data_IF_545278581316
#
_entry.id   IF_545278581316
#
_cell.length_a   1.000
_cell.length_b   1.000
_cell.length_c   1.000
_cell.angle_alpha   90.00
_cell.angle_beta   90.00
_cell.angle_gamma   90.00
#
_symmetry.space_group_name_H-M   'P 1'
#
loop_
_entity.id
_entity.type
_entity.pdbx_description
1 polymer ?
#
# COMPACT_ATOMS: atom_id res chain seq x y z
N UNK A 1 -11.19 -4.41 10.28
CA UNK A 1 -12.01 -3.71 10.12
C UNK A 1 -11.83 -2.46 11.55
N UNK A 2 -11.84 -1.48 10.45
CA UNK A 2 -11.98 0.08 11.72
C UNK A 2 -12.32 1.34 11.02
N UNK A 3 -13.31 2.16 11.81
CA UNK A 3 -13.88 3.36 11.16
C UNK A 3 -13.01 4.42 10.46
N UNK A 4 -11.49 3.73 10.42
CA UNK A 4 -10.60 4.72 9.99
C UNK A 4 -9.79 4.06 8.93
N UNK A 5 -9.82 3.30 8.23
CA UNK A 5 -9.10 2.33 7.82
C UNK A 5 -8.92 2.90 6.55
N UNK A 6 -9.65 3.20 5.63
CA UNK A 6 -9.14 4.44 4.64
C UNK A 6 -8.33 5.46 4.47
N UNK A 7 -8.61 6.26 5.95
CA UNK A 7 -7.72 6.98 6.09
C UNK A 7 -6.32 6.56 6.21
N UNK A 8 -6.55 5.73 7.02
CA UNK A 8 -5.01 5.17 7.86
C UNK A 8 -4.24 4.12 6.22
N UNK A 9 -5.34 3.65 5.19
CA UNK A 9 -4.47 3.23 3.53
C UNK A 9 -4.00 4.92 3.18
N UNK A 10 -4.85 5.80 3.07
CA UNK A 10 -4.32 7.14 2.20
C UNK A 10 -2.74 7.46 3.34
N UNK A 11 -2.97 7.04 4.12
CA UNK A 11 -1.09 7.68 4.71
C UNK A 11 -0.72 6.61 4.22
N UNK A 12 -0.44 5.62 4.18
CA UNK A 12 0.17 4.47 3.63
C UNK A 12 0.76 4.61 2.57
N UNK A 13 -0.44 5.26 1.72
CA UNK A 13 0.06 5.63 0.45
C UNK A 13 0.36 6.58 -0.46
N UNK A 14 0.08 7.52 0.77
CA UNK A 14 0.82 9.13 0.33
C UNK A 14 2.43 9.14 0.94
N UNK A 15 2.95 7.89 1.46
CA UNK A 15 4.32 7.80 1.75
C UNK A 15 4.94 7.44 0.81
N UNK A 16 4.20 5.78 0.36
CA UNK A 16 4.61 5.33 -0.78
C UNK A 16 5.14 5.87 -2.24
N UNK A 17 3.87 6.66 -2.35
CA UNK A 17 4.21 7.55 -3.83
C UNK A 17 5.22 8.92 -3.39
N UNK A 18 5.63 8.93 -2.06
CA UNK A 18 6.85 10.05 -2.05
C UNK A 18 7.93 9.03 -0.87
N UNK A 19 9.00 8.48 -2.14
CA UNK A 19 9.60 7.84 -0.31
C UNK A 19 11.25 8.84 -0.47
N UNK A 20 11.09 9.33 -1.53
CA UNK A 20 11.91 10.63 -0.78
C UNK A 20 11.53 11.89 0.06
N UNK A 21 10.55 11.88 0.40
CA UNK A 21 9.96 13.17 1.16
C UNK A 21 10.04 14.52 1.10
N UNK A 22 10.54 14.63 -0.46
CA UNK A 22 10.46 15.63 -1.09
C UNK A 22 9.57 16.96 -1.02
N UNK A 23 8.06 16.45 -0.96
CA UNK A 23 6.99 16.83 -0.71
C UNK A 23 6.82 17.62 -2.04
N UNK A 24 7.55 17.32 -3.50
CA UNK A 24 7.26 18.19 -4.16
C UNK A 24 6.16 17.89 -4.90
N UNK A 25 5.69 18.86 -6.07
CA UNK A 25 4.45 19.32 -6.62
C UNK A 25 3.95 17.92 -7.49
N UNK A 26 3.22 16.68 -6.75
CA UNK A 26 2.55 15.77 -7.50
C UNK A 26 2.51 15.69 -8.99
N UNK A 27 2.96 14.88 -9.91
CA UNK A 27 2.39 14.80 -10.63
C UNK A 27 1.87 14.31 -11.44
N UNK A 28 1.15 14.04 -12.10
CA UNK A 28 -1.10 13.70 -12.60
C UNK A 28 -0.59 11.59 -12.31
N UNK A 29 0.23 11.53 -12.63
CA UNK A 29 1.19 10.07 -12.52
C UNK A 29 0.84 9.47 -11.15
N UNK A 30 1.43 10.30 -10.12
CA UNK A 30 1.73 10.07 -8.93
C UNK A 30 0.30 10.08 -8.16
N UNK A 31 -0.71 10.95 -8.63
CA UNK A 31 -1.93 11.28 -8.02
C UNK A 31 -2.66 10.48 -8.73
N UNK A 32 -3.00 9.82 -9.82
CA UNK A 32 -3.69 8.67 -9.66
C UNK A 32 -3.38 6.78 -9.94
N UNK A 33 -1.86 7.02 -9.16
CA UNK A 33 -0.79 5.75 -8.91
C UNK A 33 -1.20 5.55 -6.87
N UNK A 34 -1.66 7.25 -6.56
CA UNK A 34 -2.00 7.22 -5.47
C UNK A 34 -3.21 6.78 -4.93
N UNK A 35 -4.04 6.79 -5.80
CA UNK A 35 -5.53 6.56 -5.82
C UNK A 35 -5.81 5.14 -6.38
N UNK A 36 -5.22 4.39 -7.24
CA UNK A 36 -4.75 3.05 -7.29
C UNK A 36 -4.50 2.14 -6.33
N UNK A 37 -3.51 2.72 -5.98
CA UNK A 37 -2.66 1.95 -4.61
C UNK A 37 -3.51 2.13 -3.23
N UNK A 38 -4.24 3.03 -2.92
CA UNK A 38 -5.50 3.24 -1.74
C UNK A 38 -6.58 1.73 -1.99
N UNK A 39 -7.23 2.19 -3.52
CA UNK A 39 -7.87 1.07 -3.84
C UNK A 39 -7.12 -0.43 -3.89
N UNK A 40 -6.30 -0.85 -4.29
CA UNK A 40 -5.59 -1.73 -4.22
C UNK A 40 -4.99 -2.37 -2.85
N UNK A 41 -4.91 -1.48 -2.27
CA UNK A 41 -4.44 -2.00 -0.63
C UNK A 41 -5.35 -2.14 0.18
N UNK A 42 -6.29 -1.67 -0.14
CA UNK A 42 -8.19 -1.79 0.44
C UNK A 42 -8.55 -3.14 0.14
N UNK A 43 -8.55 -3.57 -1.33
CA UNK A 43 -8.59 -4.66 -2.08
C UNK A 43 -8.16 -5.85 -1.41
N UNK A 44 -7.11 -5.49 -1.09
CA UNK A 44 -5.66 -6.67 -0.39
C UNK A 44 -6.33 -6.82 0.66
N UNK A 45 -6.34 -5.93 1.62
CA UNK A 45 -7.14 -6.53 2.92
C UNK A 45 -8.40 -6.83 3.54
N UNK A 46 -9.34 -6.77 2.58
CA UNK A 46 -10.54 -7.25 2.67
C UNK A 46 -10.67 -8.41 1.81
N UNK A 47 -9.87 -8.85 0.53
CA UNK A 47 -10.67 -10.34 -0.25
C UNK A 47 -8.98 -11.24 -0.49
N UNK A 48 -7.96 -10.50 -0.52
CA UNK A 48 -6.94 -11.43 -0.72
C UNK A 48 -5.82 -11.91 0.92
N UNK A 49 -5.60 -13.23 0.42
CA UNK A 49 -4.71 -13.74 1.86
C UNK A 49 -3.52 -13.35 1.90
N UNK A 50 -2.26 -12.84 1.38
CA UNK A 50 -1.23 -12.13 1.28
C UNK A 50 -1.78 -10.50 1.97
N UNK A 51 -2.02 -10.43 2.79
CA UNK A 51 -2.03 -8.92 3.70
C UNK A 51 -1.25 -7.64 3.48
N UNK A 52 0.14 -7.74 2.57
CA UNK A 52 1.18 -7.40 3.11
C UNK A 52 1.14 -6.34 1.68
N UNK A 53 2.48 -5.47 1.65
CA UNK A 53 2.69 -4.66 0.73
C UNK A 53 3.27 -6.17 -0.48
N UNK A 54 3.87 -6.59 -0.56
CA UNK A 54 4.05 -7.92 -1.54
C UNK A 54 2.86 -8.55 -1.95
N UNK A 55 1.97 -8.40 -1.13
CA UNK A 55 0.77 -8.94 -2.01
C UNK A 55 0.32 -7.88 -2.91
N UNK A 56 0.40 -6.96 -2.30
CA UNK A 56 -0.67 -5.75 -3.04
C UNK A 56 0.47 -5.57 -4.70
N UNK A 57 1.67 -6.06 -4.24
CA UNK A 57 2.62 -5.56 -5.71
C UNK A 57 2.13 -7.04 -6.54
N UNK A 58 2.13 -7.92 -6.30
CA UNK A 58 1.94 -9.49 -6.86
C UNK A 58 0.25 -9.64 -7.16
N UNK A 59 -0.83 -8.68 -6.43
CA UNK A 59 -1.85 -8.16 -6.93
C UNK A 59 -1.93 -7.25 -8.20
N UNK A 60 -1.31 -6.43 -8.09
CA UNK A 60 -1.44 -5.77 -9.64
C UNK A 60 -0.79 -5.96 -10.45
N UNK A 61 0.47 -6.98 -10.46
CA UNK A 61 1.22 -7.30 -11.89
C UNK A 61 1.09 -8.90 -12.02
N UNK A 62 -0.07 -9.50 -11.58
CA UNK A 62 -0.29 -11.44 -11.67
C UNK A 62 -0.31 -11.32 -13.45
N UNK A 63 0.89 -12.11 -14.00
CA UNK A 63 1.07 -12.27 -15.28
C UNK A 63 0.17 -13.13 -16.04
N UNK A 64 -1.06 -13.92 -15.27
CA UNK A 64 -1.74 -14.65 -15.94
C UNK A 64 -3.37 -14.09 -15.68
N UNK A 65 -3.31 -12.61 -15.47
CA UNK A 65 -4.03 -12.02 -15.11
C UNK A 65 -3.51 -10.49 -16.07
N UNK A 66 -4.90 -9.75 -17.26
CA UNK A 66 -4.64 -8.55 -17.73
C UNK A 66 -5.51 -7.55 -16.53
N UNK A 67 -4.52 -6.58 -16.62
CA UNK A 67 -4.97 -5.29 -15.56
C UNK A 67 -6.73 -5.04 -15.14
N UNK A 68 -7.48 -5.45 -16.53
CA UNK A 68 -8.77 -4.91 -16.56
C UNK A 68 -9.37 -5.42 -15.92
N UNK A 69 -9.23 -7.17 -16.06
CA UNK A 69 -9.52 -7.94 -15.01
C UNK A 69 -9.12 -7.98 -13.63
N UNK A 70 -8.29 -7.53 -13.14
CA UNK A 70 -7.93 -7.15 -11.71
C UNK A 70 -8.77 -6.16 -11.11
N UNK A 71 -9.16 -5.14 -12.39
CA UNK A 71 -9.92 -3.65 -12.41
C UNK A 71 -11.09 -4.20 -11.79
N UNK A 72 -11.99 -4.72 -13.17
CA UNK A 72 -13.31 -5.69 -12.77
C UNK A 72 -13.52 -6.40 -11.50
N UNK A 73 -12.67 -7.22 -11.16
CA UNK A 73 -12.31 -7.90 -9.25
C UNK A 73 -12.39 -6.95 -8.20
N UNK A 74 -11.90 -5.53 -8.37
CA UNK A 74 -11.89 -4.75 -7.64
C UNK A 74 -13.36 -4.01 -7.52
N UNK A 75 -13.78 -4.15 -8.83
CA UNK A 75 -15.26 -3.38 -8.81
C UNK A 75 -16.63 -4.38 -8.07
N UNK A 76 -16.16 -5.91 -8.39
CA UNK A 76 -17.51 -6.63 -8.19
C UNK A 76 -17.25 -7.06 -7.14
N UNK A 77 -15.91 -7.71 -6.36
CA UNK A 77 -15.86 -8.18 -5.27
C UNK A 77 -16.72 -6.84 -3.58
N UNK A 78 -17.47 -8.67 -3.38
CA UNK A 78 -18.62 -7.69 -1.93
C UNK A 78 -17.36 -7.57 -1.10
N UNK A 79 -17.34 -6.31 -0.77
CA UNK A 79 -15.59 -6.02 0.43
C UNK A 79 -17.10 -5.80 1.90
N UNK A 80 -18.12 -5.18 1.47
CA UNK A 80 -18.91 -5.44 2.66
C UNK A 80 -19.89 -6.66 2.72
N UNK A 81 -19.30 -7.37 2.16
CA UNK A 81 -21.02 -8.40 2.08
C UNK A 81 -22.14 -8.16 1.44
N UNK A 82 -22.93 -8.42 2.05
CA UNK A 82 -24.79 -8.39 1.37
C UNK A 82 -24.42 -6.81 0.93
N UNK A 83 -23.61 -6.17 1.55
CA UNK A 83 -24.03 -4.39 1.09
C UNK A 83 -23.38 -4.31 -0.39
N UNK A 84 -22.05 -5.12 -0.69
CA UNK A 84 -21.61 -5.07 -1.65
C UNK A 84 -20.07 -4.73 -2.25
N UNK A 85 -19.47 -4.02 -2.63
CA UNK A 85 -18.23 -3.23 -2.80
C UNK A 85 -18.33 -1.91 -2.04
N UNK A 86 -16.60 -2.48 -1.45
CA UNK A 86 -16.63 -0.90 -1.27
C UNK A 86 -16.21 0.50 -1.82
N UNK A 87 -17.16 1.69 -1.90
CA UNK A 87 -16.97 2.72 -2.86
C UNK A 87 -15.81 2.98 -3.16
N UNK A 88 -15.08 3.11 -2.66
CA UNK A 88 -13.26 4.02 -2.84
C UNK A 88 -12.58 3.17 -3.38
N UNK A 89 -12.57 1.65 -3.53
CA UNK A 89 -12.31 0.80 -4.19
C UNK A 89 -12.87 0.76 -5.49
N UNK A 90 -14.01 0.61 -5.85
CA UNK A 90 -15.01 0.54 -7.02
C UNK A 90 -14.80 1.47 -7.80
N UNK A 91 -14.37 3.03 -7.06
CA UNK A 91 -14.29 3.92 -8.05
C UNK A 91 -12.60 3.94 -8.13
N UNK A 92 -11.50 3.79 -7.26
CA UNK A 92 -10.45 3.64 -8.14
C UNK A 92 -10.29 2.64 -9.41
N UNK A 93 -10.72 1.40 -9.07
CA UNK A 93 -10.70 0.83 -10.22
C UNK A 93 -11.18 1.27 -11.49
N UNK A 94 -12.52 2.05 -10.76
CA UNK A 94 -13.13 2.69 -12.35
C UNK A 94 -12.68 3.68 -13.16
N UNK A 95 -12.00 5.10 -12.49
CA UNK A 95 -11.38 5.66 -12.96
C UNK A 95 -9.89 5.15 -13.76
N UNK A 96 -9.15 4.15 -13.40
CA UNK A 96 -8.58 3.61 -14.02
C UNK A 96 -9.15 2.95 -15.32
N UNK A 97 -9.85 2.15 -15.32
CA UNK A 97 -10.54 1.84 -16.65
C UNK A 97 -11.23 2.67 -17.79
N UNK A 98 -11.47 3.57 -16.88
CA UNK A 98 -12.17 4.66 -17.74
C UNK A 98 -10.70 5.53 -18.59
N UNK A 99 -9.56 5.08 -18.55
CA UNK A 99 -8.43 5.62 -19.15
C UNK A 99 -8.21 4.84 -20.30
N UNK A 100 -7.55 5.47 -21.28
CA UNK A 100 -6.38 4.82 -22.26
C UNK A 100 -5.71 3.80 -22.10
N UNK A 101 -5.74 3.34 -22.88
CA UNK A 101 -4.82 1.56 -22.19
C UNK A 101 -3.34 2.07 -22.10
N UNK A 102 -2.84 3.28 -22.91
CA UNK A 102 -1.18 3.52 -22.65
C UNK A 102 -1.46 4.65 -21.13
N UNK A 103 -2.38 5.38 -21.26
CA UNK A 103 -2.88 6.37 -19.61
C UNK A 103 -3.09 4.94 -18.28
N UNK A 104 -3.86 4.03 -18.72
CA UNK A 104 -3.51 2.73 -17.54
C UNK A 104 -2.07 2.17 -17.33
N UNK A 105 -1.69 2.04 -18.03
CA UNK A 105 0.28 1.26 -18.30
C UNK A 105 0.98 2.17 -17.58
N UNK A 106 0.96 3.39 -17.78
CA UNK A 106 1.53 4.46 -17.38
C UNK A 106 1.13 4.84 -16.22
N UNK A 107 0.10 4.61 -15.40
CA UNK A 107 -0.03 5.26 -14.16
C UNK A 107 -0.11 3.12 -13.47
N UNK A 108 -0.06 2.17 -13.84
CA UNK A 108 0.07 0.89 -13.36
C UNK A 108 1.78 0.60 -13.33
N UNK A 109 2.59 1.15 -13.69
CA UNK A 109 4.42 1.03 -13.99
C UNK A 109 4.30 1.75 -13.18
N UNK A 110 4.17 3.46 -12.69
CA UNK A 110 4.41 4.81 -11.82
C UNK A 110 4.19 3.89 -10.41
N UNK A 111 2.70 3.10 -9.85
CA UNK A 111 2.26 2.36 -8.75
C UNK A 111 3.51 1.52 -8.28
N UNK A 112 3.62 0.37 -9.78
CA UNK A 112 4.82 -0.86 -9.45
C UNK A 112 6.14 -0.17 -9.18
N UNK A 113 6.90 1.08 -9.28
CA UNK A 113 8.04 1.43 -8.98
C UNK A 113 7.86 1.69 -7.70
N UNK A 114 6.92 2.42 -6.75
CA UNK A 114 6.52 2.90 -5.58
C UNK A 114 6.47 1.48 -4.78
N UNK A 115 6.16 0.57 -5.35
CA UNK A 115 6.25 -1.12 -4.69
C UNK A 115 7.76 -2.11 -4.51
N UNK A 116 8.92 -1.49 -5.61
CA UNK A 116 9.44 -1.79 -5.99
C UNK A 116 10.61 -2.62 -4.99
N UNK A 117 10.78 -2.04 -3.61
CA UNK A 117 11.36 -2.62 -2.92
C UNK A 117 10.37 -3.99 -2.13
N UNK A 118 9.31 -3.86 -1.56
CA UNK A 118 8.41 -5.42 -1.40
C UNK A 118 8.49 -6.09 -2.35
N UNK A 119 9.02 -5.86 -3.76
CA UNK A 119 8.75 -6.99 -4.79
C UNK A 119 10.10 -7.82 -4.38
N UNK A 120 10.93 -7.23 -3.59
CA UNK A 120 12.47 -8.18 -2.87
C UNK A 120 12.13 -9.24 -2.04
N UNK A 121 12.30 -10.27 -2.27
CA UNK A 121 12.11 -11.68 -1.60
C UNK A 121 12.20 -11.50 -0.44
N UNK A 122 13.53 -10.51 0.12
CA UNK A 122 14.16 -10.92 1.79
C UNK A 122 13.05 -9.69 2.19
N UNK A 123 12.68 -8.82 1.45
CA UNK A 123 11.75 -7.52 2.31
C UNK A 123 10.66 -8.39 2.69
N UNK A 124 9.98 -8.98 1.22
CA UNK A 124 8.17 -9.98 1.36
C UNK A 124 9.15 -10.63 2.69
N UNK A 125 9.56 -11.50 3.10
CA UNK A 125 9.66 -12.29 3.79
C UNK A 125 9.85 -11.79 5.34
N UNK A 126 10.98 -10.56 5.67
CA UNK A 126 10.79 -10.26 6.91
C UNK A 126 9.63 -9.40 7.32
N UNK A 127 8.99 -8.64 5.88
CA UNK A 127 7.66 -7.86 6.33
C UNK A 127 6.32 -8.87 6.02
N UNK A 128 6.22 -9.96 6.06
CA UNK A 128 4.96 -10.80 5.72
C UNK A 128 4.59 -10.98 7.26
N UNK A 129 4.88 -10.97 8.48
CA UNK A 129 4.03 -10.87 9.78
C UNK A 129 4.22 -9.53 9.97
N UNK A 130 3.56 -9.51 11.00
CA UNK A 130 3.88 -8.51 12.84
C UNK A 130 2.78 -9.32 13.44
N UNK A 131 3.86 -9.10 14.76
CA UNK A 131 3.39 -9.74 15.99
C UNK A 131 2.89 -8.82 17.07
N UNK A 132 3.21 -7.61 16.70
CA UNK A 132 3.55 -6.44 17.71
C UNK A 132 2.59 -5.14 17.02
N UNK A 133 1.76 -4.15 18.16
CA UNK A 133 1.22 -2.91 17.35
C UNK A 133 1.98 -1.90 17.42
N UNK A 134 2.28 -0.36 17.02
CA UNK A 134 2.88 0.73 17.23
C UNK A 134 2.62 0.85 19.03
N UNK A 135 1.10 1.14 19.44
CA UNK A 135 0.25 1.08 20.81
C UNK A 135 0.99 0.46 21.79
N UNK A 136 1.94 -0.69 21.50
CA UNK A 136 2.35 -1.46 22.34
C UNK A 136 3.85 -0.86 22.72
N UNK A 137 4.42 -0.15 22.33
CA UNK A 137 5.24 0.65 22.68
C UNK A 137 5.16 1.44 23.72
N UNK A 138 4.04 1.96 23.81
CA UNK A 138 3.99 3.05 25.07
C UNK A 138 2.77 2.48 25.99
N UNK A 139 1.69 1.80 25.20
CA UNK A 139 0.60 1.33 26.02
C UNK A 139 1.07 -0.09 26.56
N UNK A 140 1.28 -1.06 26.21
CA UNK A 140 1.84 -2.09 26.72
C UNK A 140 2.22 -2.23 28.26
N UNK A 141 1.48 -3.32 29.15
CA UNK A 141 1.72 -3.70 30.33
C UNK A 141 3.79 -3.87 30.57
N UNK A 142 4.55 -4.43 29.94
CA UNK A 142 5.54 -3.55 29.47
C UNK A 142 5.95 -3.22 28.51
N UNK A 143 6.78 -2.16 29.17
CA UNK A 143 7.26 -0.94 28.02
C UNK A 143 8.08 -1.97 27.00
N UNK A 144 7.88 -1.72 25.84
CA UNK A 144 8.46 -2.56 24.16
C UNK A 144 9.68 -1.34 23.83
N UNK A 145 10.43 -1.89 23.59
CA UNK A 145 11.80 -1.19 22.90
C UNK A 145 11.76 -1.37 21.95
N UNK A 146 11.56 -0.45 20.93
CA UNK A 146 11.92 -0.24 19.06
C UNK A 146 13.23 -0.50 18.75
N UNK A 147 14.09 -1.07 18.20
CA UNK A 147 15.38 -1.11 17.51
C UNK A 147 15.35 -1.22 16.58
N UNK A 148 15.32 -0.02 15.35
CA UNK A 148 15.45 0.21 13.67
C UNK A 148 17.31 0.17 13.35
N UNK A 149 17.71 -0.95 13.41
CA UNK A 149 19.31 -1.03 12.96
C UNK A 149 19.41 -1.50 11.21
N UNK A 150 19.78 -0.62 10.79
CA UNK A 150 20.47 -0.80 9.77
C UNK A 150 21.47 -0.66 8.83
N UNK A 151 22.20 -1.80 8.26
CA UNK A 151 24.26 -2.03 7.79
C UNK A 151 23.97 -0.81 7.33
N UNK A 152 25.01 0.56 7.18
CA UNK A 152 25.31 1.14 6.17
C UNK A 152 25.36 0.73 4.81
N UNK A 153 25.39 -0.19 4.32
CA UNK A 153 25.57 -0.53 2.74
C UNK A 153 23.58 -0.57 2.07
N UNK A 154 23.11 -0.64 3.07
CA UNK A 154 21.34 -0.83 2.87
C UNK A 154 20.77 0.00 3.03
N UNK A 155 21.21 1.49 3.94
CA UNK A 155 21.11 2.76 3.81
C UNK A 155 19.81 3.26 2.92
N UNK A 156 20.18 3.70 2.04
CA UNK A 156 19.69 3.72 0.54
C UNK A 156 18.40 2.92 0.42
N UNK A 157 18.74 1.84 -0.08
CA UNK A 157 17.52 0.42 -0.18
C UNK A 157 16.63 0.57 0.94
N UNK A 158 16.86 0.59 2.12
CA UNK A 158 15.87 0.35 2.95
C UNK A 158 14.71 2.02 3.15
N UNK A 159 15.37 3.07 2.95
CA UNK A 159 15.20 4.09 3.60
C UNK A 159 13.48 4.48 3.31
N UNK A 160 12.79 3.58 2.10
CA UNK A 160 11.20 3.60 2.32
C UNK A 160 10.58 2.70 3.39
N UNK A 161 10.90 1.49 3.55
CA UNK A 161 10.28 1.09 4.96
C UNK A 161 10.69 1.76 5.84
N UNK A 162 11.79 2.15 5.93
CA UNK A 162 12.18 3.24 7.43
C UNK A 162 11.62 3.83 7.47
N UNK A 163 11.04 4.75 6.79
CA UNK A 163 10.07 6.20 6.68
C UNK A 163 9.20 5.86 6.65
N UNK A 164 7.98 4.66 5.64
CA UNK A 164 6.51 4.28 6.76
C UNK A 164 7.09 3.82 8.03
N UNK A 165 7.76 2.79 8.42
CA UNK A 165 8.05 2.75 10.14
C UNK A 165 7.65 4.25 11.17
N UNK A 166 8.53 4.49 11.03
CA UNK A 166 8.62 6.19 11.79
C UNK A 166 7.55 7.00 11.22
N UNK A 167 6.60 7.24 10.15
CA UNK A 167 5.64 7.83 9.92
C UNK A 167 4.55 7.41 10.63
N UNK A 168 4.33 6.28 10.51
CA UNK A 168 3.32 5.41 11.11
C UNK A 168 2.82 5.23 12.75
N UNK A 169 4.26 5.46 13.07
CA UNK A 169 4.63 5.59 14.69
C UNK A 169 4.52 7.13 15.16
N UNK A 170 4.88 7.79 14.53
CA UNK A 170 4.69 9.08 14.71
C UNK A 170 3.19 9.84 14.41
N UNK A 171 2.38 9.16 13.83
CA UNK A 171 1.01 9.21 13.59
C UNK A 171 0.12 8.55 14.19
N UNK A 172 0.34 7.82 14.90
CA UNK A 172 -0.32 6.79 15.97
C UNK A 172 0.00 6.99 17.39
N UNK A 173 1.53 7.69 18.20
CA UNK A 173 1.86 8.21 19.28
C UNK A 173 1.31 9.38 19.72
N UNK A 174 1.11 10.02 18.73
CA UNK A 174 0.68 11.81 18.72
C UNK A 174 -0.52 11.88 18.27
#
# INVERSE_FOLDING_TARGET
RGEWEVRDVQNIADILVDPEGSLEKRNHWEKTSHALLVGAILHVLYAEGEKTLAGVAAFLSDPKRPIESTLAAMMKTAHLGEAGPLPVIASAARELLNKSDNERSGVLSTAMSFLGLYRDPVVAEVTRRCDWRIADIVGARQPTSLYLVVPPSDIARTKPLIRLILNQIGRRLT
#
